data_IF_405654703710
#
_entry.id   IF_405654703710
#
_cell.length_a   1.000
_cell.length_b   1.000
_cell.length_c   1.000
_cell.angle_alpha   90.00
_cell.angle_beta   90.00
_cell.angle_gamma   90.00
#
_symmetry.space_group_name_H-M   'P 1'
#
loop_
_entity.id
_entity.type
_entity.pdbx_description
1 polymer ?
#
# COMPACT_ATOMS: atom_id res chain seq x y z
N UNK A 1 20.98 -10.67 13.06
CA UNK A 1 19.81 -11.13 13.07
C UNK A 1 19.13 -10.03 13.70
N UNK A 2 18.47 -9.09 13.26
CA UNK A 2 18.06 -7.51 13.53
C UNK A 2 16.29 -8.35 13.26
N UNK A 3 15.67 -8.05 14.30
CA UNK A 3 14.17 -8.54 14.13
C UNK A 3 13.25 -7.45 13.31
N UNK A 4 13.00 -8.27 12.19
CA UNK A 4 12.18 -7.11 11.30
C UNK A 4 10.56 -6.71 11.76
N UNK A 5 11.02 -5.76 12.93
CA UNK A 5 10.15 -5.03 13.60
C UNK A 5 10.13 -3.86 14.17
N UNK A 6 8.66 -2.95 13.69
CA UNK A 6 9.13 -1.53 14.85
C UNK A 6 8.39 -1.69 15.58
N UNK A 7 8.65 -0.94 16.77
CA UNK A 7 8.24 -1.19 18.33
C UNK A 7 7.57 0.61 18.34
N UNK A 8 6.07 0.76 18.91
CA UNK A 8 5.52 1.94 18.94
C UNK A 8 4.88 1.93 20.36
N UNK A 9 4.90 2.23 21.39
CA UNK A 9 4.41 2.40 22.68
C UNK A 9 4.97 1.08 22.84
N UNK A 10 3.88 0.43 23.72
CA UNK A 10 4.09 -0.86 24.33
C UNK A 10 3.94 -1.69 23.49
N UNK A 11 3.49 -1.73 21.92
CA UNK A 11 3.50 -2.97 20.72
C UNK A 11 4.50 -2.67 19.78
N UNK A 12 4.50 -3.82 19.39
CA UNK A 12 5.39 -4.38 17.87
C UNK A 12 4.83 -5.00 16.71
N UNK A 13 5.16 -4.28 15.71
CA UNK A 13 4.73 -4.28 14.26
C UNK A 13 5.13 -5.18 13.39
N UNK A 14 5.36 -6.15 12.95
CA UNK A 14 6.44 -6.42 11.56
C UNK A 14 5.89 -5.93 10.63
N UNK A 15 7.24 -5.27 10.04
CA UNK A 15 7.83 -4.32 9.16
C UNK A 15 7.68 -5.87 7.63
N UNK A 16 6.90 -5.26 6.80
CA UNK A 16 6.63 -6.03 5.99
C UNK A 16 7.80 -6.58 4.96
N UNK A 17 8.23 -6.87 4.44
CA UNK A 17 9.03 -7.74 3.33
C UNK A 17 8.51 -7.84 2.41
N UNK A 18 8.61 -6.90 1.32
CA UNK A 18 8.39 -7.07 -0.47
C UNK A 18 6.58 -7.22 -0.06
N UNK A 19 5.70 -6.67 0.80
CA UNK A 19 4.58 -6.26 0.99
C UNK A 19 3.98 -7.11 1.85
N UNK A 20 4.62 -8.83 1.54
CA UNK A 20 4.10 -9.78 1.97
C UNK A 20 3.30 -9.65 3.79
N UNK A 21 1.84 -10.19 3.95
CA UNK A 21 1.28 -9.62 4.74
C UNK A 21 0.73 -8.51 5.09
N UNK A 22 0.81 -7.52 4.43
CA UNK A 22 0.53 -6.12 4.69
C UNK A 22 -0.85 -5.88 3.99
N UNK A 23 -2.48 -5.62 4.60
CA UNK A 23 -3.06 -5.55 3.73
C UNK A 23 -3.24 -3.86 3.23
N UNK A 24 -3.53 -3.59 1.72
CA UNK A 24 -2.89 -2.13 1.69
C UNK A 24 -4.56 -1.45 1.75
N UNK A 25 -4.29 -0.53 2.59
CA UNK A 25 -5.24 0.80 2.51
C UNK A 25 -5.31 1.81 2.02
N UNK A 26 -4.94 1.58 0.63
CA UNK A 26 -4.90 2.85 -0.02
C UNK A 26 -3.54 3.97 0.10
N UNK A 27 -3.80 4.89 -0.98
CA UNK A 27 -3.34 6.41 -0.23
C UNK A 27 -1.83 6.27 0.01
N UNK A 28 -0.92 5.05 -0.53
CA UNK A 28 0.35 5.00 0.45
C UNK A 28 0.46 4.51 1.62
N UNK A 29 -0.64 3.88 2.02
CA UNK A 29 -0.87 3.48 3.17
C UNK A 29 -1.08 1.73 3.51
N UNK A 30 -0.69 1.05 4.61
CA UNK A 30 -0.65 -0.30 4.39
C UNK A 30 -0.64 -0.58 6.31
N UNK A 31 -2.00 -1.72 6.44
CA UNK A 31 -2.09 -1.86 7.95
C UNK A 31 -1.09 -3.53 8.09
N UNK A 32 -0.17 -2.72 9.41
CA UNK A 32 0.84 -3.63 10.00
C UNK A 32 0.21 -4.53 11.08
N UNK A 33 0.51 -5.49 10.73
CA UNK A 33 -0.39 -6.84 12.07
C UNK A 33 1.61 -6.92 13.54
N UNK A 34 0.89 -6.80 14.51
CA UNK A 34 1.65 -6.82 15.56
C UNK A 34 1.21 -7.70 16.70
N UNK A 35 2.12 -7.31 17.96
CA UNK A 35 1.60 -7.55 19.11
C UNK A 35 1.52 -6.47 20.70
N UNK A 36 0.58 -6.26 20.89
CA UNK A 36 1.00 -5.44 22.43
C UNK A 36 1.70 -6.21 22.98
N UNK A 37 2.26 -5.87 24.39
CA UNK A 37 2.65 -6.67 25.07
C UNK A 37 3.08 -5.42 26.88
N UNK A 38 2.24 -6.00 27.34
CA UNK A 38 2.60 -5.02 28.77
C UNK A 38 3.01 -6.43 30.12
N UNK A 39 3.80 -5.94 31.53
CA UNK A 39 3.85 -6.71 32.22
C UNK A 39 3.29 -6.61 33.52
N UNK A 40 2.89 -6.80 34.48
CA UNK A 40 1.83 -6.90 35.47
C UNK A 40 2.55 -7.57 36.57
N UNK A 41 2.48 -7.08 37.60
CA UNK A 41 3.16 -7.97 39.23
C UNK A 41 1.56 -8.31 39.61
N UNK A 42 0.87 -9.75 39.42
CA UNK A 42 0.15 -9.84 40.67
C UNK A 42 0.10 -9.87 41.98
N UNK A 43 -1.43 -10.36 42.76
CA UNK A 43 -1.31 -10.74 43.88
C UNK A 43 -0.14 -11.82 43.97
N UNK A 44 0.30 -11.73 45.03
CA UNK A 44 1.24 -12.56 45.97
C UNK A 44 2.66 -12.80 44.89
N UNK A 45 3.03 -11.55 44.06
CA UNK A 45 4.10 -11.18 43.56
C UNK A 45 4.18 -11.91 42.58
N UNK A 46 3.24 -12.44 41.26
CA UNK A 46 3.17 -13.13 40.72
C UNK A 46 3.14 -12.45 39.61
N UNK A 47 4.45 -12.34 38.40
CA UNK A 47 4.70 -11.43 37.26
C UNK A 47 3.73 -12.57 36.14
N UNK A 48 2.82 -11.47 35.07
CA UNK A 48 1.80 -11.61 34.86
C UNK A 48 2.35 -11.22 33.43
N UNK A 49 2.16 -11.63 31.91
CA UNK A 49 2.32 -10.81 31.07
C UNK A 49 1.07 -10.55 29.96
N UNK A 50 0.58 -9.85 29.73
CA UNK A 50 -0.58 -8.97 28.83
C UNK A 50 0.29 -9.41 27.34
N UNK A 51 -0.56 -10.13 26.56
CA UNK A 51 -0.01 -10.35 24.76
C UNK A 51 -1.35 -10.31 24.40
N UNK A 52 -1.16 -9.70 23.38
CA UNK A 52 -2.68 -9.27 22.53
C UNK A 52 -2.09 -9.12 21.12
N UNK A 53 -3.16 -10.04 20.19
CA UNK A 53 -2.60 -8.80 18.71
C UNK A 53 -3.16 -7.53 18.49
N UNK A 54 -2.26 -6.86 17.60
CA UNK A 54 -2.54 -5.43 17.54
C UNK A 54 -2.17 -5.46 15.94
N UNK A 55 -3.30 -4.32 15.74
CA UNK A 55 -2.89 -3.71 13.91
C UNK A 55 -3.27 -2.18 14.02
N UNK A 56 -2.09 -1.55 12.84
CA UNK A 56 -2.38 -0.01 12.92
C UNK A 56 -1.49 -0.24 11.36
N UNK A 57 -2.30 1.29 10.77
CA UNK A 57 -1.99 1.79 9.79
C UNK A 57 -0.41 2.31 9.75
N UNK A 58 0.12 2.32 8.55
CA UNK A 58 1.77 2.81 8.69
C UNK A 58 1.90 2.89 6.97
N UNK A 59 2.56 4.31 6.46
CA UNK A 59 2.97 4.28 5.04
C UNK A 59 3.66 3.30 5.08
N UNK A 60 3.52 3.30 3.50
CA UNK A 60 4.30 1.96 2.76
C UNK A 60 6.07 2.17 2.88
N UNK A 61 6.54 1.68 3.73
CA UNK A 61 7.87 1.09 4.00
C UNK A 61 8.98 1.93 2.54
N UNK A 62 8.22 1.34 1.53
CA UNK A 62 9.35 1.32 0.32
C UNK A 62 8.48 2.21 -0.99
N UNK A 63 7.97 2.70 -0.80
CA UNK A 63 7.20 3.86 -2.12
C UNK A 63 7.98 5.05 -2.08
N UNK A 64 7.88 5.34 -3.60
CA UNK A 64 8.45 6.90 -3.90
C UNK A 64 8.08 7.73 -3.80
N UNK A 65 7.78 9.01 -3.74
CA UNK A 65 7.34 10.21 -3.29
C UNK A 65 6.60 10.25 -5.03
N UNK A 66 6.68 9.94 -5.93
CA UNK A 66 5.90 9.96 -6.90
C UNK A 66 4.74 9.20 -7.08
N UNK A 67 5.01 7.58 -6.40
CA UNK A 67 4.30 6.56 -6.35
C UNK A 67 3.30 7.38 -5.54
N UNK A 68 3.49 7.57 -4.52
CA UNK A 68 2.81 8.09 -2.82
C UNK A 68 1.72 9.33 -3.62
N UNK A 69 2.50 10.06 -4.25
CA UNK A 69 1.25 11.16 -4.86
C UNK A 69 0.33 10.03 -5.77
N UNK A 70 1.16 9.38 -6.92
CA UNK A 70 -0.23 8.78 -7.48
C UNK A 70 -1.21 7.96 -6.48
N UNK A 71 -0.83 7.10 -6.09
CA UNK A 71 -1.86 6.93 -4.71
C UNK A 71 -2.37 7.30 -4.23
N UNK A 72 -2.47 8.62 -3.30
CA UNK A 72 -3.24 9.37 -2.54
C UNK A 72 -4.02 10.06 -3.54
N UNK A 73 -3.63 10.81 -4.70
CA UNK A 73 -4.41 11.14 -6.16
C UNK A 73 -5.63 9.99 -6.34
N UNK A 74 -5.67 9.12 -6.63
CA UNK A 74 -6.15 8.16 -6.60
C UNK A 74 -7.06 7.79 -5.72
N UNK A 75 -6.85 7.48 -4.72
CA UNK A 75 -7.64 7.15 -3.60
C UNK A 75 -8.51 7.79 -3.18
N UNK A 76 -8.19 9.81 -3.57
CA UNK A 76 -9.12 10.88 -3.39
C UNK A 76 -9.76 10.55 -4.81
N UNK A 77 -9.88 10.59 -5.69
CA UNK A 77 -10.65 10.53 -7.11
C UNK A 77 -11.62 9.39 -7.10
N UNK A 78 -11.04 8.16 -6.47
CA UNK A 78 -11.94 6.74 -6.16
C UNK A 78 -12.74 6.83 -5.11
N UNK A 79 -12.98 7.84 -4.28
CA UNK A 79 -13.86 8.24 -3.48
C UNK A 79 -14.75 8.85 -4.03
N UNK A 80 -14.81 9.56 -5.10
CA UNK A 80 -16.05 10.07 -5.87
C UNK A 80 -16.49 9.37 -6.83
N UNK A 81 -15.46 8.54 -7.51
CA UNK A 81 -16.48 7.26 -8.53
C UNK A 81 -17.50 6.42 -7.65
N UNK A 82 -18.79 6.58 -8.03
CA UNK A 82 -19.74 5.93 -7.63
C UNK A 82 -19.22 3.86 -7.52
N UNK A 83 -19.45 3.75 -6.46
CA UNK A 83 -19.52 1.96 -5.74
C UNK A 83 -19.77 1.69 -6.64
N UNK A 84 -21.01 1.84 -8.08
CA UNK A 84 -21.62 1.44 -8.71
C UNK A 84 -20.72 0.35 -9.82
N UNK A 85 -19.53 0.85 -10.06
CA UNK A 85 -18.87 0.64 -11.48
C UNK A 85 -17.80 -0.42 -10.70
N UNK A 86 -17.43 -1.03 -9.66
CA UNK A 86 -16.49 -1.92 -9.40
C UNK A 86 -17.53 -3.63 -9.08
N UNK A 87 -16.57 -4.14 -10.33
CA UNK A 87 -17.14 -5.55 -9.50
C UNK A 87 -16.17 -5.94 -9.20
N UNK A 88 -17.11 -6.40 -7.51
CA UNK A 88 -16.63 -6.75 -6.39
C UNK A 88 -16.07 -8.03 -6.64
N UNK A 89 -14.85 -8.70 -6.72
CA UNK A 89 -13.89 -9.76 -6.88
C UNK A 89 -14.41 -10.33 -5.47
N UNK A 90 -15.56 -11.22 -5.66
CA UNK A 90 -16.35 -11.78 -4.42
C UNK A 90 -14.76 -13.40 -4.12
N UNK A 91 -14.14 -12.76 -3.10
CA UNK A 91 -13.18 -13.63 -2.78
C UNK A 91 -14.11 -14.69 -1.85
N UNK A 92 -14.35 -16.30 -2.42
CA UNK A 92 -15.34 -16.92 -1.89
C UNK A 92 -15.43 -17.07 -0.56
N UNK A 93 -16.93 -16.59 0.21
CA UNK A 93 -17.53 -17.36 1.24
C UNK A 93 -17.72 -18.83 1.10
N UNK A 94 -16.94 -19.57 1.52
CA UNK A 94 -16.96 -21.07 1.67
C UNK A 94 -18.93 -21.04 2.96
N UNK A 95 -19.45 -21.21 1.58
CA UNK A 95 -20.53 -21.54 2.33
C UNK A 95 -20.95 -22.62 2.53
N UNK A 96 -20.94 -23.43 4.13
CA UNK A 96 -21.65 -24.34 4.62
C UNK A 96 -23.10 -24.49 3.89
N UNK A 97 -22.65 -26.28 3.25
CA UNK A 97 -24.59 -26.35 3.31
C UNK A 97 -25.23 -26.77 4.20
N UNK A 98 -26.08 -25.55 4.67
CA UNK A 98 -27.21 -25.48 5.41
C UNK A 98 -28.63 -25.94 4.36
N UNK A 99 -29.24 -27.18 5.44
CA UNK A 99 -29.98 -27.96 4.97
C UNK A 99 -31.18 -26.66 4.08
N UNK A 100 -31.59 -26.98 3.08
CA UNK A 100 -33.13 -26.83 2.65
C UNK A 100 -34.33 -27.84 2.25
N UNK A 101 -35.22 -27.84 3.52
CA UNK A 101 -36.37 -28.97 2.76
C UNK A 101 -36.82 -28.12 1.57
N UNK A 102 -36.95 -28.81 0.71
CA UNK A 102 -37.80 -28.80 -0.21
C UNK A 102 -38.68 -29.82 -0.24
N UNK A 103 -40.17 -29.71 -0.40
CA UNK A 103 -41.23 -30.68 -0.54
C UNK A 103 -41.26 -31.08 -2.37
N UNK A 104 -41.19 -32.43 -2.39
CA UNK A 104 -41.90 -32.52 -4.02
C UNK A 104 -42.18 -34.17 -4.13
N UNK A 105 -42.82 -34.51 -4.50
CA UNK A 105 -43.80 -35.84 -4.67
C UNK A 105 -43.57 -36.55 -5.46
N UNK A 106 -43.38 -37.73 -5.19
CA UNK A 106 -43.90 -38.52 -5.65
C UNK A 106 -42.73 -39.08 -6.89
N UNK A 107 -42.24 -40.89 -6.61
CA UNK A 107 -41.74 -41.59 -7.34
C UNK A 107 -40.85 -42.90 -7.12
N UNK A 108 -41.48 -44.07 -7.04
CA UNK A 108 -41.50 -45.20 -6.86
C UNK A 108 -40.47 -45.94 -8.00
N UNK A 109 -39.29 -46.51 -6.76
CA UNK A 109 -38.65 -47.52 -7.66
C UNK A 109 -37.04 -48.31 -7.11
N UNK A 110 -37.36 -49.53 -6.95
CA UNK A 110 -36.37 -50.83 -6.51
C UNK A 110 -35.04 -50.86 -6.35
N UNK A 111 -34.79 -51.43 -5.49
CA UNK A 111 -33.14 -52.27 -5.76
C UNK A 111 -32.00 -52.20 -6.72
N UNK A 112 -31.14 -51.84 -6.70
CA UNK A 112 -30.19 -53.03 -7.33
C UNK A 112 -28.95 -52.46 -7.25
N UNK A 113 -27.48 -52.71 -6.39
CA UNK A 113 -26.42 -53.28 -7.60
C UNK A 113 -25.20 -52.52 -7.73
N UNK A 114 -23.85 -52.67 -7.04
CA UNK A 114 -23.09 -52.46 -7.47
C UNK A 114 -22.11 -51.54 -7.84
N UNK A 115 -21.04 -51.61 -7.88
CA UNK A 115 -19.25 -51.44 -8.19
C UNK A 115 -19.05 -50.53 -8.98
N UNK A 116 -18.19 -49.60 -8.58
CA UNK A 116 -17.24 -48.51 -10.00
C UNK A 116 -16.13 -47.99 -9.19
N UNK A 117 -14.93 -48.49 -9.30
CA UNK A 117 -13.48 -47.69 -9.01
C UNK A 117 -13.63 -46.46 -9.90
N UNK A 118 -13.38 -45.44 -9.57
CA UNK A 118 -13.44 -43.94 -10.16
C UNK A 118 -11.81 -43.58 -9.96
N UNK A 119 -11.66 -43.55 -11.13
CA UNK A 119 -10.50 -42.68 -11.27
C UNK A 119 -10.17 -40.92 -11.41
N UNK A 120 -9.33 -40.35 -10.93
CA UNK A 120 -10.08 -39.30 -11.11
C UNK A 120 -9.39 -38.49 -12.38
N UNK A 121 -9.76 -37.79 -13.11
CA UNK A 121 -9.16 -37.33 -14.24
C UNK A 121 -8.25 -36.10 -13.92
N UNK A 122 -7.58 -36.23 -14.59
CA UNK A 122 -6.30 -34.93 -14.68
C UNK A 122 -6.69 -33.42 -14.95
N UNK A 123 -6.59 -32.68 -14.25
CA UNK A 123 -6.93 -31.44 -14.64
C UNK A 123 -6.22 -30.76 -15.31
N UNK A 124 -6.49 -30.85 -16.15
CA UNK A 124 -5.80 -29.19 -17.20
C UNK A 124 -5.71 -28.30 -16.78
N UNK A 125 -4.72 -27.24 -16.29
CA UNK A 125 -4.91 -25.91 -16.12
C UNK A 125 -4.51 -25.69 -17.27
N UNK A 126 -5.05 -24.54 -17.54
CA UNK A 126 -5.10 -23.62 -18.98
C UNK A 126 -5.07 -22.64 -17.91
N UNK A 127 -3.55 -21.87 -17.88
CA UNK A 127 -3.19 -21.22 -17.52
C UNK A 127 -3.76 -19.61 -18.43
N UNK A 128 -4.98 -19.10 -18.71
CA UNK A 128 -5.14 -18.00 -19.13
C UNK A 128 -4.52 -16.71 -18.47
N UNK A 129 -3.49 -16.08 -18.79
CA UNK A 129 -2.93 -14.87 -18.62
C UNK A 129 -3.97 -13.58 -18.04
N UNK A 130 -4.03 -13.29 -17.09
CA UNK A 130 -4.81 -12.49 -16.51
C UNK A 130 -4.13 -11.20 -17.09
N UNK A 131 -4.48 -10.57 -18.20
CA UNK A 131 -4.25 -8.87 -18.46
C UNK A 131 -4.88 -8.28 -17.26
N UNK A 132 -3.30 -7.65 -16.48
CA UNK A 132 -3.82 -6.62 -15.97
C UNK A 132 -4.51 -5.39 -16.51
N UNK A 133 -5.76 -5.41 -16.77
CA UNK A 133 -6.20 -4.19 -17.52
C UNK A 133 -6.26 -2.94 -16.23
N UNK A 134 -5.40 -2.37 -16.35
CA UNK A 134 -5.06 -0.91 -15.55
C UNK A 134 -6.14 -0.56 -15.46
N UNK A 135 -6.76 0.32 -15.04
CA UNK A 135 -8.47 0.46 -14.95
C UNK A 135 -7.67 2.03 -15.67
N UNK A 136 -8.29 2.25 -16.55
CA UNK A 136 -8.73 3.57 -17.62
C UNK A 136 -8.75 4.36 -16.77
N UNK A 137 -7.58 5.70 -16.26
CA UNK A 137 -7.62 6.71 -15.62
C UNK A 137 -6.78 6.69 -14.24
N UNK A 138 -6.11 5.56 -13.81
CA UNK A 138 -5.57 5.91 -12.86
C UNK A 138 -4.34 6.47 -13.03
N UNK A 139 -3.66 7.27 -12.04
CA UNK A 139 -2.48 7.92 -12.15
C UNK A 139 -1.18 6.88 -11.51
N UNK A 140 -0.20 7.09 -12.75
CA UNK A 140 0.75 5.77 -12.50
C UNK A 140 2.19 6.64 -12.70
N UNK A 141 3.12 6.37 -11.73
CA UNK A 141 4.51 7.00 -12.31
C UNK A 141 5.15 6.62 -14.01
N UNK A 142 4.41 5.84 -14.77
CA UNK A 142 4.59 5.82 -15.95
C UNK A 142 3.82 6.30 -17.00
N UNK A 143 2.54 6.04 -16.36
CA UNK A 143 1.46 7.54 -16.91
C UNK A 143 2.05 8.82 -16.72
N UNK A 144 2.48 9.32 -16.08
CA UNK A 144 3.12 10.68 -15.90
C UNK A 144 4.08 11.08 -17.40
N UNK A 145 3.54 12.81 -17.69
CA UNK A 145 4.24 13.07 -18.75
C UNK A 145 5.22 14.38 -18.39
N UNK A 146 5.45 14.94 -19.53
CA UNK A 146 7.01 15.95 -19.42
C UNK A 146 6.19 16.95 -18.68
N UNK A 147 5.10 17.30 -19.30
CA UNK A 147 4.25 18.77 -18.88
C UNK A 147 3.15 18.51 -17.82
N UNK A 148 3.07 17.34 -17.12
CA UNK A 148 2.09 16.78 -16.34
C UNK A 148 2.34 17.69 -15.07
N UNK A 149 0.87 18.55 -14.72
CA UNK A 149 1.31 19.35 -13.85
C UNK A 149 -0.52 19.14 -12.74
N UNK A 150 -0.14 18.97 -11.42
CA UNK A 150 -1.91 19.00 -10.49
C UNK A 150 -2.45 20.27 -10.60
N UNK A 151 -3.53 20.11 -10.61
CA UNK A 151 -4.61 21.20 -10.62
C UNK A 151 -3.97 21.38 -8.75
N UNK A 152 -4.69 22.90 -8.95
CA UNK A 152 -4.89 23.57 -7.33
C UNK A 152 -5.87 22.66 -6.36
N UNK A 153 -6.44 21.98 -7.17
CA UNK A 153 -7.28 21.25 -6.10
C UNK A 153 -6.23 19.53 -5.40
N UNK A 154 -6.03 18.98 -6.39
CA UNK A 154 -4.53 17.88 -6.40
C UNK A 154 -3.76 18.22 -5.66
N UNK A 155 -3.21 19.48 -5.62
CA UNK A 155 -1.60 19.95 -4.93
C UNK A 155 -2.27 20.43 -3.59
N UNK A 156 -3.35 20.79 -3.21
CA UNK A 156 -3.81 20.95 -1.96
C UNK A 156 -3.62 19.19 -1.38
N UNK A 157 -4.57 18.90 -1.77
CA UNK A 157 -4.92 17.03 -1.18
C UNK A 157 -3.38 16.46 -1.47
N UNK A 158 -2.20 16.50 -1.86
CA UNK A 158 -0.77 16.06 -1.48
C UNK A 158 -0.25 17.39 -0.81
N UNK A 159 -0.14 18.15 -0.47
CA UNK A 159 0.14 19.12 0.75
C UNK A 159 -0.13 18.46 1.44
N UNK A 160 -1.66 18.42 1.99
CA UNK A 160 -2.14 17.85 3.07
C UNK A 160 -1.26 16.56 3.33
N UNK A 161 -1.48 15.38 2.58
CA UNK A 161 -0.94 13.97 2.93
C UNK A 161 0.30 13.95 3.19
N UNK A 162 1.09 14.71 2.76
CA UNK A 162 2.79 14.80 2.59
C UNK A 162 3.24 15.36 4.15
N UNK A 163 2.67 16.25 4.60
CA UNK A 163 2.75 17.19 5.71
C UNK A 163 3.35 15.90 6.56
N UNK A 164 4.46 16.66 7.31
CA UNK A 164 5.04 16.08 8.31
C UNK A 164 5.67 14.32 8.29
N UNK A 165 5.32 13.83 7.22
CA UNK A 165 5.88 12.64 6.36
C UNK A 165 7.37 12.54 6.58
N UNK A 166 8.68 11.77 7.04
CA UNK A 166 9.98 11.59 6.86
C UNK A 166 10.39 11.06 5.68
N UNK A 167 11.10 11.76 4.49
CA UNK A 167 11.42 10.96 3.82
C UNK A 167 13.08 10.89 3.02
N UNK A 168 13.75 10.29 2.75
CA UNK A 168 14.86 9.65 2.64
C UNK A 168 15.28 10.27 0.82
N UNK A 169 16.65 10.80 0.74
CA UNK A 169 16.85 11.24 -0.53
C UNK A 169 17.52 10.34 -1.35
N UNK A 170 17.36 10.38 -2.56
CA UNK A 170 18.40 9.09 -2.97
C UNK A 170 19.09 9.30 -4.31
N UNK A 171 19.38 10.37 -4.50
CA UNK A 171 20.15 11.05 -5.45
C UNK A 171 21.67 10.67 -5.20
N UNK A 172 22.10 10.76 -3.54
CA UNK A 172 23.45 10.94 -3.22
C UNK A 172 23.73 9.07 -2.73
N UNK A 173 24.79 8.45 -3.51
CA UNK A 173 25.15 6.95 -3.71
C UNK A 173 25.46 7.33 -2.02
N UNK A 174 25.69 6.62 -1.02
CA UNK A 174 26.21 6.08 -0.24
C UNK A 174 26.24 6.86 1.00
N UNK A 175 25.15 8.22 0.70
CA UNK A 175 24.55 9.29 2.06
C UNK A 175 23.24 8.99 2.39
N UNK A 176 23.15 8.31 3.40
CA UNK A 176 21.25 8.26 4.38
C UNK A 176 21.42 9.77 4.82
N UNK A 177 20.41 10.54 4.18
CA UNK A 177 20.04 11.28 4.51
C UNK A 177 18.09 11.31 4.54
N UNK A 178 17.77 11.56 5.80
CA UNK A 178 15.89 12.18 6.16
C UNK A 178 15.96 13.64 6.63
N UNK A 179 14.68 13.89 5.60
CA UNK A 179 14.44 15.08 6.28
C UNK A 179 12.44 14.73 6.90
N UNK A 180 12.00 15.97 6.81
CA UNK A 180 10.98 16.19 7.30
C UNK A 180 10.48 16.82 6.42
N UNK A 181 9.05 16.57 5.79
CA UNK A 181 8.50 17.50 4.88
C UNK A 181 7.32 18.23 5.79
N UNK A 182 7.81 19.69 5.69
CA UNK A 182 6.81 20.61 6.13
C UNK A 182 5.67 21.18 4.96
N UNK A 183 5.98 21.65 3.97
CA UNK A 183 5.33 22.23 2.82
C UNK A 183 5.47 21.68 1.25
N UNK A 184 4.60 22.04 0.85
CA UNK A 184 5.53 21.68 -0.63
C UNK A 184 5.48 23.16 -1.37
N UNK A 185 6.25 23.59 -2.14
CA UNK A 185 6.50 24.71 -3.12
C UNK A 185 6.40 24.93 -4.40
N UNK A 186 6.47 25.59 -4.97
CA UNK A 186 6.43 25.38 -6.24
C UNK A 186 7.27 24.77 -7.21
N UNK A 187 6.64 24.13 -8.66
CA UNK A 187 7.18 23.22 -9.56
C UNK A 187 9.10 23.75 -9.72
N UNK A 188 9.74 22.57 -9.70
CA UNK A 188 11.42 22.58 -9.71
C UNK A 188 12.21 23.42 -10.57
N UNK A 189 11.97 23.71 -11.59
CA UNK A 189 11.36 24.30 -13.27
C UNK A 189 11.64 25.77 -12.43
N UNK A 190 10.16 26.10 -11.57
CA UNK A 190 10.47 27.70 -11.37
C UNK A 190 10.71 27.60 -10.05
N UNK A 191 11.04 27.46 -8.72
CA UNK A 191 11.92 27.28 -7.76
C UNK A 191 12.95 28.23 -7.87
N UNK A 192 13.28 29.13 -7.55
CA UNK A 192 14.69 29.67 -7.76
C UNK A 192 15.25 29.85 -6.31
N UNK A 193 16.86 29.56 -5.86
CA UNK A 193 17.51 29.99 -4.88
C UNK A 193 19.03 30.67 -5.28
N UNK A 194 19.07 31.62 -4.35
CA UNK A 194 20.68 32.16 -4.29
C UNK A 194 22.01 30.96 -4.12
N UNK A 195 22.47 31.20 -5.39
CA UNK A 195 24.21 30.16 -5.08
C UNK A 195 24.98 30.69 -5.27
N UNK A 196 26.43 30.24 -4.26
CA UNK A 196 27.69 31.06 -5.39
C UNK A 196 28.25 30.26 -5.96
N UNK A 197 29.08 30.47 -7.06
CA UNK A 197 29.60 29.73 -8.08
C UNK A 197 31.20 29.71 -6.88
N UNK A 198 31.61 28.74 -8.13
CA UNK A 198 32.97 28.66 -7.39
C UNK A 198 34.25 30.07 -7.92
N UNK A 199 33.71 30.56 -8.47
CA UNK A 199 34.39 31.80 -8.83
C UNK A 199 33.91 33.13 -8.14
N UNK A 200 33.25 32.65 -6.79
CA UNK A 200 32.52 33.59 -5.88
C UNK A 200 31.26 34.40 -6.35
N UNK A 201 31.14 34.71 -7.52
CA UNK A 201 29.80 35.29 -8.18
C UNK A 201 28.60 34.73 -7.70
N UNK A 202 27.84 35.84 -7.39
CA UNK A 202 26.06 35.11 -6.64
C UNK A 202 25.78 34.54 -8.14
N UNK A 203 24.98 33.71 -8.22
CA UNK A 203 24.28 33.14 -9.29
C UNK A 203 22.52 32.20 -8.89
N UNK A 204 21.63 32.99 -9.67
CA UNK A 204 20.32 32.45 -9.47
C UNK A 204 20.00 30.97 -10.13
N UNK A 205 19.66 30.40 -9.43
CA UNK A 205 19.47 28.78 -10.38
C UNK A 205 17.94 28.31 -9.65
N UNK A 206 17.38 27.92 -11.08
CA UNK A 206 16.10 26.84 -10.42
C UNK A 206 16.67 25.39 -9.77
N UNK A 207 15.79 24.77 -9.03
CA UNK A 207 16.14 23.49 -8.36
C UNK A 207 15.89 22.87 -9.63
N UNK A 208 15.54 22.68 -10.52
CA UNK A 208 15.64 21.49 -12.00
C UNK A 208 17.13 21.81 -12.29
N UNK A 209 17.67 23.14 -12.69
CA UNK A 209 18.57 23.18 -13.26
C UNK A 209 20.01 23.07 -11.92
N UNK A 210 19.68 23.20 -10.92
CA UNK A 210 21.00 22.55 -9.72
C UNK A 210 21.19 21.46 -9.89
N UNK A 211 19.71 20.55 -10.15
CA UNK A 211 19.89 19.00 -9.79
C UNK A 211 20.57 18.12 -10.83
N UNK A 212 20.31 19.09 -12.35
CA UNK A 212 20.86 18.73 -13.69
C UNK A 212 22.15 18.91 -13.63
N UNK A 213 22.94 20.09 -13.08
CA UNK A 213 23.89 20.35 -13.21
C UNK A 213 24.81 19.62 -12.55
N UNK A 214 23.97 19.20 -10.90
CA UNK A 214 25.36 18.37 -9.70
C UNK A 214 25.24 16.86 -10.01
N UNK A 215 24.19 16.46 -10.39
CA UNK A 215 23.79 15.14 -9.80
C UNK A 215 23.30 14.57 -11.38
N UNK A 216 23.85 15.41 -12.03
CA UNK A 216 23.97 14.48 -14.01
C UNK A 216 24.98 12.89 -13.87
#
# INVERSE_FOLDING_TARGET
NAANFYSWKSSCYRIPINGALALDLEGGKEMWTGFFSSAHVASGWKPLLNIDVAHTAFYKAKISMVQFMCDVLNERAGAYRNPSSTTRSSYGTTAQPGRTYGTTRGGTATSTGRGGYHTYPPRTTHTTPQRHEEPLGMLSPSTLYKEFSLSNHEMKILAEAVKGIKIRISHRKGAVRVYRVNSLQMPADQLTFKGVTEDGRETIKSVAQYFAEKYA
#
